data_IF_883087761836
#
_entry.id   IF_883087761836
#
_cell.length_a   1.000
_cell.length_b   1.000
_cell.length_c   1.000
_cell.angle_alpha   90.00
_cell.angle_beta   90.00
_cell.angle_gamma   90.00
#
_symmetry.space_group_name_H-M   'P 1'
#
loop_
_entity.id
_entity.type
_entity.pdbx_description
1 polymer ?
#
# COMPACT_ATOMS: atom_id res chain seq x y z
N UNK A 1 -6.13 1.08 0.05
CA UNK A 1 -5.60 1.27 1.16
C UNK A 1 -4.94 2.64 1.32
N UNK A 2 -5.46 3.99 1.91
CA UNK A 2 -4.43 4.74 1.73
C UNK A 2 -3.65 5.05 2.40
N UNK A 3 -2.47 5.14 2.05
CA UNK A 3 -0.90 5.90 2.49
C UNK A 3 -1.43 7.14 3.71
N UNK A 4 -0.75 6.49 4.71
CA UNK A 4 -0.62 7.60 5.89
C UNK A 4 -0.96 9.12 6.02
N UNK A 5 -1.40 9.98 6.19
CA UNK A 5 -1.05 11.36 5.78
C UNK A 5 0.06 11.74 6.17
N UNK A 6 0.60 12.83 5.50
CA UNK A 6 1.65 13.94 5.83
C UNK A 6 2.59 13.47 5.90
N UNK A 7 4.03 13.94 7.14
CA UNK A 7 5.33 13.33 6.68
C UNK A 7 5.88 11.77 6.39
N UNK A 8 5.09 11.10 7.31
CA UNK A 8 5.44 9.75 7.37
C UNK A 8 4.50 8.83 6.05
N UNK A 9 3.51 9.19 5.91
CA UNK A 9 3.20 8.71 4.30
C UNK A 9 4.31 8.73 3.06
N UNK A 10 4.42 10.43 3.38
CA UNK A 10 5.84 11.01 1.78
C UNK A 10 7.13 9.98 2.39
N UNK A 11 7.60 9.97 3.18
CA UNK A 11 8.88 9.02 3.43
C UNK A 11 8.91 7.76 2.79
N UNK A 12 7.21 6.66 3.12
CA UNK A 12 7.32 5.41 2.59
C UNK A 12 7.48 5.34 1.87
N UNK A 13 6.34 6.46 0.82
CA UNK A 13 6.40 7.02 -0.99
C UNK A 13 7.90 6.94 -1.23
N UNK A 14 8.62 7.75 -0.87
CA UNK A 14 9.90 7.97 -1.32
C UNK A 14 10.98 6.98 -1.33
N UNK A 15 10.54 6.07 -0.19
CA UNK A 15 11.56 4.97 0.23
C UNK A 15 11.62 3.68 -0.74
N UNK A 16 9.89 3.20 -1.01
CA UNK A 16 9.64 2.16 -1.76
C UNK A 16 9.01 2.34 -3.06
N UNK A 17 8.84 3.57 -3.37
CA UNK A 17 8.54 4.26 -4.85
C UNK A 17 9.11 5.13 -5.53
N UNK A 18 9.91 4.57 -6.65
CA UNK A 18 11.17 5.07 -7.20
C UNK A 18 10.67 5.85 -7.84
N UNK A 19 9.61 7.23 -8.34
CA UNK A 19 8.71 7.81 -9.09
C UNK A 19 10.09 9.12 -9.63
N UNK A 20 9.76 8.97 -11.15
CA UNK A 20 10.50 10.09 -11.52
C UNK A 20 9.65 11.20 -12.21
N UNK A 21 10.40 12.52 -12.03
CA UNK A 21 9.82 14.05 -12.31
C UNK A 21 8.51 13.90 -13.33
N UNK A 22 9.06 13.19 -14.43
CA UNK A 22 8.49 13.28 -15.56
C UNK A 22 7.64 12.05 -15.89
N UNK A 23 7.58 11.03 -14.79
CA UNK A 23 6.15 10.22 -14.76
C UNK A 23 4.77 10.29 -13.84
N UNK A 24 5.35 12.06 -13.29
CA UNK A 24 3.77 12.53 -12.92
C UNK A 24 3.25 13.13 -14.33
N UNK A 25 3.45 13.77 -14.66
CA UNK A 25 2.52 14.36 -16.18
C UNK A 25 2.16 13.01 -17.01
N UNK A 26 2.56 12.41 -16.98
CA UNK A 26 2.16 10.95 -17.63
C UNK A 26 0.71 9.42 -16.50
N UNK A 27 0.91 10.56 -15.46
CA UNK A 27 -0.06 9.62 -14.90
C UNK A 27 -1.24 9.42 -15.23
N UNK A 28 -1.75 7.81 -15.24
CA UNK A 28 -2.82 8.10 -15.88
C UNK A 28 -4.55 8.23 -14.95
N UNK A 29 -5.52 9.30 -15.18
CA UNK A 29 -6.17 9.85 -14.91
C UNK A 29 -7.65 8.70 -14.49
N UNK A 30 -7.37 7.58 -15.24
CA UNK A 30 -8.12 6.51 -15.06
C UNK A 30 -7.38 5.07 -14.48
N UNK A 31 -6.37 5.36 -13.76
CA UNK A 31 -5.45 4.04 -13.38
C UNK A 31 -6.22 3.32 -11.86
N UNK A 32 -7.45 4.11 -11.23
CA UNK A 32 -8.05 3.37 -10.26
C UNK A 32 -9.49 2.76 -10.74
N UNK A 33 -9.85 3.39 -11.61
CA UNK A 33 -10.95 2.39 -12.47
C UNK A 33 -10.42 1.15 -13.51
N UNK A 34 -9.24 1.11 -14.11
CA UNK A 34 -8.85 0.24 -15.06
C UNK A 34 -8.28 -0.71 -13.95
N UNK A 35 -7.50 0.09 -12.53
CA UNK A 35 -7.54 -1.40 -11.37
C UNK A 35 -8.49 -2.17 -10.85
N UNK A 36 -9.74 -1.74 -10.70
CA UNK A 36 -10.99 -2.36 -9.96
C UNK A 36 -11.17 -3.04 -11.31
N UNK A 37 -11.22 -2.60 -12.69
CA UNK A 37 -11.83 -3.66 -13.48
C UNK A 37 -10.70 -4.39 -13.63
N UNK A 38 -9.61 -4.38 -13.83
CA UNK A 38 -8.40 -5.51 -14.04
C UNK A 38 -8.70 -7.03 -12.80
N UNK A 39 -9.28 -6.02 -12.01
CA UNK A 39 -9.32 -6.67 -10.52
C UNK A 39 -10.91 -8.00 -10.49
N UNK A 40 -12.13 -6.98 -10.70
CA UNK A 40 -13.43 -7.29 -10.77
C UNK A 40 -13.88 -8.14 -12.13
N UNK A 41 -12.81 -7.82 -13.45
CA UNK A 41 -13.55 -7.96 -14.79
C UNK A 41 -14.66 -7.56 -15.08
N UNK A 42 -14.81 -6.26 -13.90
CA UNK A 42 -16.13 -5.07 -14.50
C UNK A 42 -15.24 -4.46 -16.03
N UNK A 43 -16.62 -3.96 -16.55
CA UNK A 43 -16.16 -2.70 -17.74
C UNK A 43 -16.35 -1.63 -16.79
N UNK A 44 -15.93 -0.30 -17.44
CA UNK A 44 -15.86 1.05 -16.48
C UNK A 44 -17.10 1.29 -15.97
N UNK A 45 -18.39 1.12 -17.35
CA UNK A 45 -19.87 1.66 -16.90
C UNK A 45 -19.94 0.89 -15.70
N UNK A 46 -19.67 -0.41 -15.33
CA UNK A 46 -20.38 -1.33 -14.47
C UNK A 46 -19.30 -1.18 -13.08
N UNK A 47 -18.46 -0.30 -13.27
CA UNK A 47 -17.31 0.19 -11.72
C UNK A 47 -18.21 1.53 -11.46
N UNK A 48 -18.49 2.06 -12.21
CA UNK A 48 -18.80 3.50 -12.09
C UNK A 48 -20.51 3.16 -11.49
N UNK A 49 -21.49 2.18 -11.83
CA UNK A 49 -22.03 2.27 -11.32
C UNK A 49 -22.75 1.02 -9.98
N UNK A 50 -21.56 1.10 -9.34
CA UNK A 50 -21.44 0.14 -8.38
C UNK A 50 -21.71 0.79 -7.26
N UNK A 51 -22.41 0.28 -6.46
CA UNK A 51 -23.16 0.59 -5.06
C UNK A 51 -21.85 1.35 -4.34
N UNK A 52 -22.24 2.36 -4.00
CA UNK A 52 -20.60 3.22 -3.34
C UNK A 52 -19.89 2.41 -2.83
N UNK A 53 -20.39 1.57 -0.94
CA UNK A 53 -19.51 0.63 -0.74
C UNK A 53 -18.88 -0.73 -1.40
N UNK A 54 -19.29 -0.58 -1.98
CA UNK A 54 -18.72 -1.90 -3.42
C UNK A 54 -18.02 -1.09 -3.92
N UNK A 55 -18.06 0.27 -4.30
CA UNK A 55 -16.97 0.98 -5.29
C UNK A 55 -15.83 1.00 -4.48
N UNK A 56 -15.75 1.18 -3.10
CA UNK A 56 -15.00 1.43 -1.87
C UNK A 56 -14.25 0.08 -1.57
N UNK A 57 -14.84 -0.73 -1.66
CA UNK A 57 -14.19 -2.32 -1.22
C UNK A 57 -13.50 -3.12 -2.20
N UNK A 58 -13.40 -3.18 -3.42
CA UNK A 58 -12.91 -3.13 -4.31
C UNK A 58 -11.88 -2.11 -4.76
N UNK A 59 -12.12 -1.01 -4.50
CA UNK A 59 -10.97 -0.02 -4.87
C UNK A 59 -10.09 -0.86 -3.94
N UNK A 60 -9.93 -0.71 -2.13
CA UNK A 60 -8.85 -1.06 -1.45
C UNK A 60 -8.27 -2.98 -2.08
N UNK A 61 -9.17 -3.31 -2.09
CA UNK A 61 -9.01 -4.82 -2.30
C UNK A 61 -7.97 -4.89 -4.15
N UNK A 62 -8.50 -4.49 -4.79
CA UNK A 62 -7.88 -4.55 -6.21
C UNK A 62 -6.38 -3.32 -5.79
N UNK A 63 -6.41 -2.74 -5.36
CA UNK A 63 -4.81 -1.98 -4.73
C UNK A 63 -3.91 -2.92 -3.82
N UNK A 64 -4.76 -3.64 -2.78
CA UNK A 64 -3.47 -4.66 -2.67
C UNK A 64 -3.33 -5.57 -3.26
N UNK A 65 -4.22 -6.23 -4.30
CA UNK A 65 -3.58 -7.42 -5.09
C UNK A 65 -2.84 -6.67 -5.91
N UNK A 66 -2.74 -5.07 -6.28
CA UNK A 66 -1.61 -4.94 -7.36
C UNK A 66 -0.61 -4.93 -6.55
N UNK A 67 -0.11 -4.36 -5.33
CA UNK A 67 1.29 -4.40 -4.77
C UNK A 67 1.37 -6.02 -4.01
N UNK A 68 0.56 -6.96 -4.17
CA UNK A 68 0.19 -8.44 -3.40
C UNK A 68 1.22 -9.21 -4.73
N UNK A 69 1.24 -8.71 -5.95
CA UNK A 69 1.91 -9.86 -7.05
C UNK A 69 3.32 -9.47 -7.54
N UNK A 70 4.22 -8.34 -7.15
CA UNK A 70 5.24 -8.36 -7.17
C UNK A 70 6.13 -8.54 -5.29
N UNK A 71 7.43 -8.88 -5.43
CA UNK A 71 8.55 -8.70 -4.26
C UNK A 71 8.28 -7.57 -3.89
N UNK A 72 8.99 -6.63 -4.20
CA UNK A 72 8.81 -5.39 -4.26
C UNK A 72 7.78 -4.63 -3.32
N UNK A 73 6.53 -4.93 -4.02
CA UNK A 73 5.29 -4.50 -3.56
C UNK A 73 4.61 -5.28 -2.15
N UNK A 74 5.19 -6.20 -2.25
CA UNK A 74 4.22 -6.91 -1.22
C UNK A 74 5.66 -6.82 0.30
N UNK A 75 6.99 -6.08 0.05
CA UNK A 75 7.62 -5.65 0.95
C UNK A 75 7.24 -4.18 0.94
N UNK A 76 6.34 -3.45 0.42
CA UNK A 76 5.98 -2.29 0.71
C UNK A 76 4.68 -2.44 1.55
N UNK A 77 4.09 -3.60 1.04
CA UNK A 77 2.95 -4.04 1.67
C UNK A 77 2.68 -4.17 3.55
N UNK A 78 3.89 -5.04 3.39
CA UNK A 78 4.75 -5.89 4.93
C UNK A 78 5.24 -4.13 5.80
N UNK A 79 5.95 -3.30 5.43
CA UNK A 79 6.38 -2.26 5.72
C UNK A 79 4.53 -1.45 6.47
N UNK A 80 4.13 -1.04 5.41
CA UNK A 80 2.49 -0.64 5.72
C UNK A 80 2.02 -1.30 7.32
N UNK A 81 1.87 -2.63 7.04
CA UNK A 81 1.19 -3.52 7.85
C UNK A 81 2.08 -3.29 9.14
N UNK A 82 3.20 -3.53 9.02
CA UNK A 82 4.11 -2.62 10.61
C UNK A 82 4.30 -1.74 10.94
N UNK A 83 3.91 -0.52 10.96
CA UNK A 83 3.61 0.78 10.31
C UNK A 83 2.26 1.00 11.61
N UNK A 84 1.19 0.04 10.94
CA UNK A 84 0.13 -0.22 11.81
C UNK A 84 -0.16 -0.69 13.41
N UNK A 85 1.04 -1.65 13.30
CA UNK A 85 1.36 -2.18 14.89
C UNK A 85 1.56 -0.85 15.69
N UNK A 86 0.15 -0.53 16.62
CA UNK A 86 0.30 -0.11 17.76
C UNK A 86 1.46 -0.06 19.15
N UNK A 87 1.19 -1.59 19.02
CA UNK A 87 2.23 -1.98 20.33
C UNK A 87 3.47 -2.53 20.14
N UNK A 88 4.17 -1.32 20.56
CA UNK A 88 5.88 -2.38 20.74
C UNK A 88 6.19 -3.81 20.89
N UNK A 89 7.03 -3.89 20.25
CA UNK A 89 7.50 -5.65 20.09
C UNK A 89 8.35 -5.68 21.11
N UNK A 90 7.71 -5.61 22.15
CA UNK A 90 8.52 -5.93 23.40
C UNK A 90 9.39 -7.39 23.35
N UNK A 91 9.31 -7.90 22.80
CA UNK A 91 9.93 -9.30 22.88
C UNK A 91 11.20 -9.21 22.04
N UNK A 92 11.54 -8.20 20.75
CA UNK A 92 12.53 -8.26 20.16
C UNK A 92 13.12 -6.79 21.11
N UNK A 93 12.74 -6.31 21.52
CA UNK A 93 13.23 -5.36 22.44
C UNK A 93 14.38 -5.65 23.67
N UNK A 94 13.50 -7.00 24.21
CA UNK A 94 14.20 -7.62 24.88
C UNK A 94 15.53 -8.56 24.19
N UNK A 95 14.93 -9.22 23.63
CA UNK A 95 16.05 -10.08 22.66
C UNK A 95 17.04 -9.46 22.62
N UNK A 96 16.95 -7.60 22.05
CA UNK A 96 18.07 -6.62 21.57
C UNK A 96 18.93 -6.57 22.27
N UNK A 97 18.48 -6.01 23.91
CA UNK A 97 18.92 -6.27 25.11
C UNK A 97 20.10 -6.70 25.73
N UNK A 98 19.10 -8.13 25.62
CA UNK A 98 20.21 -8.99 26.19
C UNK A 98 21.30 -9.53 25.47
N UNK A 99 21.09 -9.18 23.85
CA UNK A 99 22.24 -9.83 23.11
C UNK A 99 23.38 -8.21 23.58
N UNK A 100 23.45 -6.84 23.41
CA UNK A 100 24.02 -5.92 24.24
C UNK A 100 24.56 -6.14 25.17
N UNK A 101 24.01 -7.43 26.48
CA UNK A 101 24.63 -7.50 27.43
C UNK A 101 25.31 -8.70 27.98
N UNK A 102 25.54 -9.06 27.00
CA UNK A 102 26.51 -10.47 26.51
C UNK A 102 27.95 -10.53 25.89
N UNK A 103 27.75 -9.09 24.94
CA UNK A 103 28.93 -8.69 24.29
C UNK A 103 30.13 -7.42 25.31
#
# INVERSE_FOLDING_TARGET
>A
MPIPNGKIGKAIIDKYIKIEEWENDYALCTAELRRISKYTRLNFDEVLNLPYSLYLLYRKDSWIDSWGKTEEGREFLKALWRLRQTKADTKKIREFQQRKETD
#
